data_IF_236107217382
#
_entry.id   IF_236107217382
#
_cell.length_a   1.000
_cell.length_b   1.000
_cell.length_c   1.000
_cell.angle_alpha   90.00
_cell.angle_beta   90.00
_cell.angle_gamma   90.00
#
_symmetry.space_group_name_H-M   'P 1'
#
loop_
_entity.id
_entity.type
_entity.pdbx_description
1 polymer ?
#
# COMPACT_ATOMS: atom_id res chain seq x y z
N UNK A 1 -24.91 15.60 25.16
CA UNK A 1 -24.51 14.79 24.79
C UNK A 1 -23.60 14.60 23.20
N UNK A 2 -22.42 14.08 23.23
CA UNK A 2 -21.20 14.13 21.79
C UNK A 2 -21.94 12.93 20.90
N UNK A 3 -22.85 13.61 19.57
CA UNK A 3 -23.41 12.80 18.58
C UNK A 3 -21.90 12.19 18.17
N UNK A 4 -22.16 11.11 17.70
CA UNK A 4 -21.24 10.30 16.99
C UNK A 4 -21.00 10.48 15.30
N UNK A 5 -19.71 10.64 14.93
CA UNK A 5 -19.37 11.22 13.66
C UNK A 5 -19.92 9.90 12.90
N UNK A 6 -21.05 10.18 11.59
CA UNK A 6 -21.18 9.16 11.13
C UNK A 6 -20.28 8.67 10.30
N UNK A 7 -19.65 7.08 10.40
CA UNK A 7 -18.91 6.14 10.10
C UNK A 7 -19.04 6.62 8.44
N UNK A 8 -17.95 7.46 7.35
CA UNK A 8 -18.34 7.34 6.08
C UNK A 8 -18.84 5.82 5.64
N UNK A 9 -19.56 6.27 4.95
CA UNK A 9 -20.11 4.72 3.73
C UNK A 9 -18.89 4.96 2.78
N UNK A 10 -17.92 4.40 3.23
CA UNK A 10 -17.29 3.62 1.39
C UNK A 10 -17.74 2.78 0.44
N UNK A 11 -17.99 3.66 -0.29
CA UNK A 11 -18.18 2.79 -1.69
C UNK A 11 -17.54 2.19 -2.44
N UNK A 12 -17.16 1.15 -1.53
CA UNK A 12 -16.26 0.23 -2.22
C UNK A 12 -16.48 -1.05 -1.94
N UNK A 13 -17.89 -1.77 -1.85
CA UNK A 13 -17.93 -2.71 -1.10
C UNK A 13 -17.54 -4.10 -1.87
N UNK A 14 -17.59 -3.82 -3.08
CA UNK A 14 -17.44 -5.20 -3.91
C UNK A 14 -16.00 -5.23 -4.59
N UNK A 15 -15.06 -4.72 -4.73
CA UNK A 15 -14.05 -4.93 -5.28
C UNK A 15 -13.36 -5.96 -4.88
N UNK A 16 -12.93 -7.38 -5.85
CA UNK A 16 -12.64 -8.57 -5.10
C UNK A 16 -10.97 -8.33 -4.75
N UNK A 17 -10.44 -7.58 -5.19
CA UNK A 17 -8.89 -7.63 -5.17
C UNK A 17 -8.18 -8.46 -5.88
N UNK A 18 -6.66 -8.71 -5.95
CA UNK A 18 -6.16 -9.53 -6.69
C UNK A 18 -6.73 -11.18 -6.96
N UNK A 19 -6.20 -11.69 -8.03
CA UNK A 19 -6.38 -12.73 -7.91
C UNK A 19 -5.75 -13.95 -7.16
N UNK A 20 -6.24 -14.86 -6.19
CA UNK A 20 -5.07 -15.56 -5.18
C UNK A 20 -4.55 -17.08 -5.93
N UNK A 21 -3.73 -17.44 -5.02
CA UNK A 21 -3.24 -18.71 -5.39
C UNK A 21 -3.86 -20.08 -4.51
N UNK A 22 -4.78 -19.18 -3.57
CA UNK A 22 -5.40 -20.06 -2.50
C UNK A 22 -7.33 -19.68 -2.99
N UNK A 23 -7.24 -21.38 -3.90
CA UNK A 23 -8.68 -21.70 -4.75
C UNK A 23 -9.95 -21.12 -3.39
N UNK A 24 -9.87 -21.40 -2.42
CA UNK A 24 -10.84 -20.77 -1.86
C UNK A 24 -10.62 -19.41 -1.22
N UNK A 25 -10.27 -18.64 -1.65
CA UNK A 25 -10.12 -17.20 -1.63
C UNK A 25 -10.52 -16.70 -2.83
N UNK A 26 -10.47 -17.70 -4.01
CA UNK A 26 -11.06 -16.86 -5.14
C UNK A 26 -12.36 -17.41 -5.38
N UNK A 27 -12.61 -18.28 -4.80
CA UNK A 27 -14.59 -18.12 -4.58
C UNK A 27 -14.73 -17.62 -3.06
N UNK A 28 -14.11 -17.00 -2.66
CA UNK A 28 -15.02 -15.83 -1.59
C UNK A 28 -14.94 -14.47 -2.30
N UNK A 29 -14.17 -14.20 -3.00
CA UNK A 29 -14.30 -12.87 -4.38
C UNK A 29 -15.44 -13.12 -5.14
N UNK A 30 -15.52 -14.21 -5.86
CA UNK A 30 -16.99 -14.11 -6.36
C UNK A 30 -18.12 -14.39 -5.37
N UNK A 31 -18.21 -14.74 -4.33
CA UNK A 31 -19.10 -14.84 -3.39
C UNK A 31 -19.30 -13.57 -3.38
N UNK A 32 -18.18 -12.86 -2.56
CA UNK A 32 -18.33 -11.41 -1.88
C UNK A 32 -18.68 -10.57 -3.40
N UNK A 33 -19.38 -10.67 -4.35
CA UNK A 33 -19.72 -9.77 -5.81
C UNK A 33 -21.08 -10.05 -5.42
N UNK A 34 -21.58 -11.42 -5.73
CA UNK A 34 -22.57 -11.92 -5.05
C UNK A 34 -23.37 -11.09 -4.02
N UNK A 35 -22.59 -11.05 -3.03
CA UNK A 35 -22.99 -10.62 -1.45
C UNK A 35 -22.46 -9.39 -1.31
N UNK A 36 -22.61 -8.27 -1.63
CA UNK A 36 -21.53 -6.81 -2.34
C UNK A 36 -22.13 -5.59 -0.62
N UNK A 37 -23.59 -6.36 -0.04
CA UNK A 37 -23.78 -5.65 1.41
C UNK A 37 -23.26 -6.43 2.32
N UNK A 38 -23.04 -7.69 2.53
CA UNK A 38 -22.52 -8.29 3.91
C UNK A 38 -21.48 -7.82 4.54
N UNK A 39 -21.19 -7.72 5.73
CA UNK A 39 -19.90 -7.26 6.27
C UNK A 39 -19.08 -7.93 5.89
N UNK A 40 -17.10 -8.07 5.89
CA UNK A 40 -16.23 -8.84 5.48
C UNK A 40 -16.55 -9.95 6.35
N UNK A 41 -16.74 -9.77 7.57
CA UNK A 41 -16.79 -11.05 8.46
C UNK A 41 -17.79 -12.36 8.20
N UNK A 42 -19.05 -11.69 7.81
CA UNK A 42 -20.39 -12.48 7.48
C UNK A 42 -19.85 -13.29 5.76
N UNK A 43 -19.37 -12.67 4.97
CA UNK A 43 -18.93 -12.82 3.73
C UNK A 43 -17.82 -14.04 4.16
N UNK A 44 -16.68 -14.47 4.91
CA UNK A 44 -15.86 -15.37 5.18
C UNK A 44 -17.30 -16.61 5.75
N UNK A 45 -17.87 -16.37 6.71
CA UNK A 45 -18.96 -17.03 7.38
C UNK A 45 -19.58 -18.13 6.82
N UNK A 46 -20.13 -16.91 5.60
CA UNK A 46 -21.43 -18.04 4.98
C UNK A 46 -20.93 -18.70 3.85
N UNK A 47 -19.84 -17.40 3.29
CA UNK A 47 -18.66 -18.17 2.58
C UNK A 47 -18.03 -19.66 2.44
N UNK A 48 -18.14 -19.53 4.43
CA UNK A 48 -17.26 -20.83 4.48
C UNK A 48 -18.25 -22.01 4.40
N UNK A 49 -19.25 -22.02 4.36
CA UNK A 49 -20.15 -22.95 4.51
C UNK A 49 -20.52 -23.13 2.97
N UNK A 50 -21.02 -22.26 2.23
CA UNK A 50 -20.92 -22.31 0.71
C UNK A 50 -19.72 -22.97 0.17
N UNK A 51 -18.57 -22.82 0.35
CA UNK A 51 -17.28 -23.62 0.21
C UNK A 51 -17.27 -25.12 0.00
N UNK A 52 -18.09 -25.54 1.55
CA UNK A 52 -17.77 -26.65 1.99
C UNK A 52 -18.98 -28.01 0.94
N UNK A 53 -20.15 -26.99 1.07
CA UNK A 53 -20.89 -27.33 0.02
C UNK A 53 -20.98 -27.54 -1.30
N UNK A 54 -19.97 -27.10 -1.74
CA UNK A 54 -19.21 -27.84 -3.56
C UNK A 54 -18.93 -28.65 -3.45
N UNK A 55 -19.59 -29.27 -4.85
CA UNK A 55 -18.91 -30.39 -5.68
C UNK A 55 -17.29 -30.44 -6.40
N UNK A 56 -16.87 -31.22 -6.25
CA UNK A 56 -15.67 -31.20 -6.92
C UNK A 56 -15.45 -30.69 -8.38
N UNK A 57 -16.46 -30.96 -9.28
CA UNK A 57 -16.42 -30.45 -10.41
C UNK A 57 -17.01 -28.68 -10.41
N UNK A 58 -17.33 -28.06 -9.05
CA UNK A 58 -17.75 -26.83 -8.78
C UNK A 58 -16.40 -25.78 -8.27
N UNK A 59 -15.04 -26.91 -7.47
CA UNK A 59 -14.31 -26.57 -6.97
C UNK A 59 -13.34 -26.07 -7.79
N UNK A 60 -13.35 -26.96 -9.20
CA UNK A 60 -12.42 -27.50 -10.28
C UNK A 60 -12.31 -26.03 -10.41
N UNK A 61 -12.84 -25.00 -11.21
CA UNK A 61 -12.51 -23.73 -11.52
C UNK A 61 -11.55 -22.86 -10.81
N UNK A 62 -11.64 -22.98 -9.78
CA UNK A 62 -11.27 -22.05 -8.83
C UNK A 62 -10.00 -22.74 -8.28
N UNK A 63 -9.83 -24.09 -8.18
CA UNK A 63 -8.42 -24.55 -8.27
C UNK A 63 -7.49 -24.89 -9.18
N UNK A 64 -7.93 -24.41 -10.77
CA UNK A 64 -7.47 -23.99 -11.93
C UNK A 64 -7.01 -22.86 -11.84
N UNK A 65 -7.87 -21.98 -11.71
CA UNK A 65 -7.24 -20.42 -11.43
C UNK A 65 -6.37 -20.40 -10.77
N UNK A 66 -6.19 -20.92 -9.31
CA UNK A 66 -4.81 -20.79 -8.52
C UNK A 66 -4.22 -21.68 -8.76
N UNK A 67 -3.49 -22.92 -9.47
CA UNK A 67 -2.65 -23.25 -9.58
C UNK A 67 -1.97 -23.05 -10.50
N UNK A 68 -2.46 -22.44 -11.84
CA UNK A 68 -1.89 -21.60 -13.03
C UNK A 68 -1.41 -20.08 -12.52
N UNK A 69 -1.88 -19.41 -11.41
CA UNK A 69 -1.14 -18.93 -11.59
C UNK A 69 0.23 -18.24 -10.88
N UNK A 70 0.97 -17.52 -11.92
CA UNK A 70 2.76 -17.79 -11.64
C UNK A 70 2.77 -17.79 -10.20
N UNK A 71 4.04 -18.21 -10.40
CA UNK A 71 4.85 -17.81 -9.02
C UNK A 71 5.13 -16.60 -8.83
N UNK A 72 5.05 -16.11 -8.07
CA UNK A 72 5.88 -14.50 -7.72
C UNK A 72 7.04 -14.58 -7.32
N UNK A 73 8.32 -14.48 -8.35
CA UNK A 73 9.34 -14.72 -8.15
C UNK A 73 9.68 -13.52 -6.70
N UNK A 74 9.62 -13.92 -5.74
CA UNK A 74 10.45 -13.44 -4.61
C UNK A 74 11.65 -12.47 -5.30
N UNK A 75 11.54 -10.88 -4.89
CA UNK A 75 12.77 -10.45 -5.45
C UNK A 75 13.85 -10.85 -4.45
N UNK A 76 14.78 -11.17 -5.23
CA UNK A 76 16.27 -11.08 -4.47
C UNK A 76 16.56 -10.21 -3.50
N UNK A 77 16.77 -11.16 -1.92
CA UNK A 77 16.52 -9.79 -1.38
C UNK A 77 17.76 -8.78 -0.95
N UNK A 78 18.72 -9.14 -1.90
CA UNK A 78 20.10 -8.11 -2.37
C UNK A 78 19.36 -6.93 -3.30
N UNK A 79 18.36 -7.01 -3.90
CA UNK A 79 18.39 -6.06 -4.90
C UNK A 79 17.32 -5.11 -4.19
N UNK A 80 16.41 -5.43 -3.37
CA UNK A 80 15.52 -4.38 -2.97
C UNK A 80 16.49 -3.34 -1.37
N UNK A 81 17.64 -4.12 -0.87
CA UNK A 81 18.48 -3.65 -0.09
C UNK A 81 19.31 -2.63 -1.43
N UNK A 82 19.80 -3.05 -2.48
CA UNK A 82 20.71 -2.44 -3.19
C UNK A 82 20.38 -1.15 -3.71
N UNK A 83 18.69 -1.51 -4.64
CA UNK A 83 17.37 -0.25 -4.63
C UNK A 83 17.68 0.77 -3.32
N UNK A 84 17.08 0.66 -2.25
CA UNK A 84 17.33 1.60 -0.71
C UNK A 84 18.76 2.30 -0.84
N UNK A 85 19.56 1.50 -0.47
CA UNK A 85 21.13 2.22 -0.47
C UNK A 85 21.12 3.22 -1.60
N UNK A 86 20.99 2.96 -2.94
CA UNK A 86 20.99 3.87 -4.26
C UNK A 86 20.14 5.11 -3.74
N UNK A 87 19.00 4.60 -3.48
CA UNK A 87 18.11 5.84 -3.15
C UNK A 87 18.00 6.73 -2.38
N UNK A 88 18.83 6.45 -1.18
CA UNK A 88 19.70 6.80 -0.17
C UNK A 88 21.04 8.19 -0.75
N UNK A 89 21.72 7.38 -1.56
CA UNK A 89 22.78 7.74 -1.72
C UNK A 89 22.48 9.32 -2.85
N UNK A 90 21.17 8.70 -3.61
CA UNK A 90 21.30 9.93 -4.72
C UNK A 90 20.56 11.20 -4.01
N UNK A 91 19.65 10.89 -2.35
CA UNK A 91 19.15 11.99 -1.60
C UNK A 91 20.16 13.08 -1.04
N UNK A 92 21.31 12.00 -0.26
CA UNK A 92 22.63 12.61 0.10
C UNK A 92 23.21 13.48 -0.91
N UNK A 93 23.58 12.86 -2.31
CA UNK A 93 24.04 13.66 -2.88
C UNK A 93 23.40 15.27 -3.07
N UNK A 94 21.88 14.83 -3.72
CA UNK A 94 21.03 15.77 -3.87
C UNK A 94 21.16 17.27 -2.80
N UNK A 95 20.99 16.89 -1.36
CA UNK A 95 21.45 17.98 -0.01
C UNK A 95 22.47 18.01 -0.54
N UNK A 96 23.58 17.70 -0.64
CA UNK A 96 24.48 17.96 -0.85
C UNK A 96 24.89 19.05 -1.87
N UNK A 97 24.57 18.74 -2.84
CA UNK A 97 24.67 19.89 -3.96
C UNK A 97 23.36 21.47 -3.94
N UNK A 98 21.94 20.61 -3.24
CA UNK A 98 21.73 21.95 -2.88
C UNK A 98 22.13 22.98 -1.88
N UNK A 99 23.24 22.48 -0.38
CA UNK A 99 23.58 22.89 0.50
C UNK A 99 24.81 23.48 -0.51
N UNK A 100 25.64 22.72 -1.35
CA UNK A 100 26.66 23.55 -2.10
C UNK A 100 26.01 25.05 -3.20
N UNK A 101 24.88 24.63 -3.53
CA UNK A 101 24.28 25.89 -4.73
C UNK A 101 23.78 26.96 -3.27
N UNK A 102 23.37 26.32 -2.42
CA UNK A 102 23.01 28.13 -1.04
C UNK A 102 24.19 28.50 -0.74
N UNK A 103 25.47 28.03 -0.24
CA UNK A 103 26.45 27.97 -0.13
C UNK A 103 27.41 29.10 -1.04
N UNK A 104 27.25 28.93 -2.62
CA UNK A 104 27.84 29.70 -3.59
C UNK A 104 26.63 31.11 -3.88
N UNK A 105 25.18 31.01 -3.26
CA UNK A 105 24.16 31.85 -3.19
C UNK A 105 24.88 32.63 -2.38
N UNK A 106 24.97 32.12 -1.35
CA UNK A 106 25.40 32.71 0.21
C UNK A 106 26.86 33.83 -0.13
N UNK A 107 27.68 33.54 -0.68
CA UNK A 107 28.72 34.16 -1.22
C UNK A 107 28.79 34.77 -2.56
N UNK A 108 27.33 35.41 -3.04
CA UNK A 108 27.14 35.86 -4.32
C UNK A 108 26.00 37.39 -3.57
N UNK A 109 26.38 37.23 -2.25
CA UNK A 109 25.69 38.64 -2.10
C UNK A 109 27.08 39.28 -1.28
N UNK A 110 27.43 39.97 -2.28
CA UNK A 110 28.37 40.63 -2.15
C UNK A 110 27.87 42.17 -1.60
N UNK A 111 28.23 42.98 -0.38
CA UNK A 111 27.93 44.24 -0.03
C UNK A 111 26.05 44.36 0.64
N UNK A 112 26.19 44.40 1.94
CA UNK A 112 25.21 45.12 2.62
C UNK A 112 23.93 45.02 3.54
N UNK A 113 23.68 43.68 3.54
CA UNK A 113 22.68 43.15 4.62
C UNK A 113 22.87 42.85 6.24
N UNK A 114 22.34 43.98 7.35
CA UNK A 114 22.38 43.86 8.68
C UNK A 114 21.74 42.40 8.97
N UNK A 115 22.51 41.84 9.90
CA UNK A 115 21.92 40.33 10.43
C UNK A 115 20.77 40.30 11.46
N UNK A 116 20.05 39.65 11.54
CA UNK A 116 18.68 39.96 12.50
C UNK A 116 19.20 39.79 13.85
N UNK A 117 19.82 40.33 14.70
CA UNK A 117 20.00 40.02 16.03
C UNK A 117 19.17 39.28 16.86
N UNK A 118 19.52 38.05 17.35
CA UNK A 118 18.82 36.90 18.29
C UNK A 118 18.64 37.43 19.53
N UNK A 119 17.30 38.04 19.91
CA UNK A 119 16.62 37.93 21.47
C UNK A 119 16.98 37.04 22.23
N UNK A 120 17.89 37.47 23.20
CA UNK A 120 18.29 36.57 24.26
C UNK A 120 16.61 36.70 25.60
N UNK A 121 16.41 35.87 25.55
CA UNK A 121 15.89 35.83 26.77
C UNK A 121 16.09 36.52 28.16
N UNK A 122 15.48 37.44 28.90
CA UNK A 122 15.14 37.28 30.36
C UNK A 122 13.68 38.03 30.50
#
# INVERSE_FOLDING_TARGET
MANGCPRRRSSSSCRPGKISRNPYINFLRDFRKKHCGLHPVEVIRQGAQAWNCLTDQQRLPYIRKAFYRPLRREPCPTRGRRMRRMSRRRSVSRSRSRSRSRSRSRSRCGNGCPMPMKRRRC
#
